data_IF_387575835458
#
_entry.id   IF_387575835458
#
_cell.length_a   1.000
_cell.length_b   1.000
_cell.length_c   1.000
_cell.angle_alpha   90.00
_cell.angle_beta   90.00
_cell.angle_gamma   90.00
#
_symmetry.space_group_name_H-M   'P 1'
#
loop_
_entity.id
_entity.type
_entity.pdbx_description
1 polymer ?
#
# COMPACT_ATOMS: atom_id res chain seq x y z
N UNK A 1 -16.55 1.84 -10.68
CA UNK A 1 -15.73 0.35 -11.78
C UNK A 1 -15.20 0.93 -13.43
N UNK A 2 -16.29 1.81 -14.21
CA UNK A 2 -15.75 1.67 -15.46
C UNK A 2 -14.70 2.56 -15.54
N UNK A 3 -14.53 3.79 -14.99
CA UNK A 3 -13.15 4.52 -14.86
C UNK A 3 -11.80 4.28 -14.63
N UNK A 4 -12.09 3.12 -13.13
CA UNK A 4 -11.21 2.42 -12.75
C UNK A 4 -10.52 1.63 -13.77
N UNK A 5 -11.80 0.99 -14.36
CA UNK A 5 -11.21 -0.47 -15.53
C UNK A 5 -10.39 0.37 -17.12
N UNK A 6 -11.07 1.13 -16.78
CA UNK A 6 -10.38 2.02 -18.17
C UNK A 6 -9.04 2.60 -18.19
N UNK A 7 -8.58 3.15 -17.04
CA UNK A 7 -7.66 3.74 -16.24
C UNK A 7 -6.83 2.69 -15.90
N UNK A 8 -7.10 1.52 -15.66
CA UNK A 8 -5.91 0.17 -15.77
C UNK A 8 -6.18 -0.48 -16.95
N UNK A 9 -7.03 0.16 -17.58
CA UNK A 9 -6.90 -0.64 -19.39
C UNK A 9 -7.29 -2.31 -19.04
N UNK A 10 -8.20 -3.03 -17.89
CA UNK A 10 -8.45 -3.68 -17.83
C UNK A 10 -9.63 -4.38 -18.87
N UNK A 11 -9.28 -5.89 -19.23
CA UNK A 11 -10.31 -6.48 -20.32
C UNK A 11 -11.46 -6.94 -19.31
N UNK A 12 -12.49 -7.55 -20.33
CA UNK A 12 -13.99 -7.92 -19.90
C UNK A 12 -13.74 -8.96 -18.87
N UNK A 13 -12.79 -9.76 -19.19
CA UNK A 13 -12.68 -11.12 -18.23
C UNK A 13 -11.70 -10.64 -16.56
N UNK A 14 -10.99 -9.65 -16.85
CA UNK A 14 -10.50 -9.15 -15.89
C UNK A 14 -11.25 -8.86 -14.91
N UNK A 15 -12.50 -7.64 -15.28
CA UNK A 15 -13.42 -7.28 -14.48
C UNK A 15 -14.45 -8.31 -13.96
N UNK A 16 -14.98 -8.63 -15.18
CA UNK A 16 -15.75 -9.78 -14.50
C UNK A 16 -15.26 -10.61 -12.82
N UNK A 17 -14.03 -11.15 -12.74
CA UNK A 17 -12.96 -11.70 -11.58
C UNK A 17 -12.81 -10.56 -10.39
N UNK A 18 -13.13 -9.60 -10.59
CA UNK A 18 -12.68 -8.48 -9.67
C UNK A 18 -13.87 -7.93 -9.20
N UNK A 19 -13.85 -7.89 -7.51
CA UNK A 19 -14.44 -7.07 -6.54
C UNK A 19 -14.87 -5.76 -6.25
N UNK A 20 -15.25 -4.41 -6.56
CA UNK A 20 -14.75 -3.47 -6.15
C UNK A 20 -16.30 -2.90 -5.01
N UNK A 21 -15.45 -2.19 -4.00
CA UNK A 21 -15.98 -1.69 -2.42
C UNK A 21 -15.28 -0.13 -2.52
N UNK A 22 -16.26 0.49 -3.10
CA UNK A 22 -15.91 1.93 -2.44
C UNK A 22 -16.94 2.00 -1.59
N UNK A 23 -16.11 3.43 -0.46
CA UNK A 23 -16.46 3.74 0.62
C UNK A 23 -15.58 5.19 0.62
N UNK A 24 -17.44 5.82 0.26
CA UNK A 24 -17.32 7.69 -0.03
C UNK A 24 -16.83 8.42 0.53
N UNK A 25 -17.46 8.03 2.07
CA UNK A 25 -16.79 8.72 3.65
C UNK A 25 -15.64 8.55 3.97
N UNK A 26 -14.85 7.65 3.20
CA UNK A 26 -13.15 7.01 3.41
C UNK A 26 -11.91 8.11 1.96
N UNK A 27 -12.81 8.40 1.02
CA UNK A 27 -12.32 8.45 0.24
C UNK A 27 -11.26 7.25 -0.16
N UNK A 28 -11.92 6.11 -0.52
CA UNK A 28 -11.35 4.70 -0.59
C UNK A 28 -11.92 3.93 -1.41
N UNK A 29 -11.10 3.12 -1.95
CA UNK A 29 -11.88 2.19 -3.10
C UNK A 29 -10.82 1.16 -3.05
N UNK A 30 -11.70 0.41 -2.29
CA UNK A 30 -10.87 -1.41 -2.25
C UNK A 30 -11.68 -2.42 -3.72
N UNK A 31 -10.46 -3.02 -3.75
CA UNK A 31 -10.37 -3.90 -5.05
C UNK A 31 -9.70 -4.83 -4.36
N UNK A 32 -10.54 -5.92 -5.33
CA UNK A 32 -10.66 -7.86 -4.76
C UNK A 32 -9.83 -8.08 -5.95
N UNK A 33 -9.34 -8.93 -6.04
CA UNK A 33 -9.13 -10.11 -7.55
C UNK A 33 -7.82 -10.51 -7.03
N UNK A 34 -8.77 -11.77 -7.73
CA UNK A 34 -7.58 -13.16 -7.82
C UNK A 34 -6.32 -13.58 -8.62
N UNK A 35 -6.74 -12.30 -9.62
CA UNK A 35 -5.46 -12.03 -10.65
C UNK A 35 -4.18 -11.34 -10.46
N UNK A 36 -2.94 -11.70 -10.74
CA UNK A 36 -1.75 -10.94 -9.97
C UNK A 36 -1.76 -9.68 -11.39
N UNK A 37 -2.16 -9.70 -12.80
CA UNK A 37 -2.12 -8.93 -13.96
C UNK A 37 -3.28 -7.91 -13.71
N UNK A 38 -4.23 -7.99 -12.72
CA UNK A 38 -5.27 -6.88 -12.57
C UNK A 38 -4.41 -6.35 -11.76
N UNK A 39 -3.93 -6.73 -10.52
CA UNK A 39 -2.85 -6.23 -9.58
C UNK A 39 -1.91 -5.01 -9.76
N UNK A 40 -1.06 -6.03 -10.92
CA UNK A 40 0.12 -5.03 -11.41
C UNK A 40 -0.83 -3.62 -12.21
N UNK A 41 -1.60 -3.69 -13.02
CA UNK A 41 -2.20 -2.92 -13.82
C UNK A 41 -2.92 -1.59 -12.42
N UNK A 42 -3.46 -1.85 -11.79
CA UNK A 42 -4.00 -0.63 -10.80
C UNK A 42 -3.09 -0.56 -10.05
N UNK A 43 -2.03 -1.03 -9.46
CA UNK A 43 -1.02 -0.64 -8.75
C UNK A 43 0.20 0.61 -9.59
N UNK A 44 -0.54 0.44 -11.05
CA UNK A 44 0.41 1.51 -11.84
C UNK A 44 -0.06 2.55 -12.01
N UNK A 45 -1.43 2.57 -11.42
CA UNK A 45 -2.29 3.93 -11.88
C UNK A 45 -1.79 4.64 -10.70
N UNK A 46 -1.71 6.04 -10.95
CA UNK A 46 -1.30 7.33 -10.51
C UNK A 46 -2.61 8.41 -10.59
N UNK A 47 -3.02 8.70 -11.40
CA UNK A 47 -4.56 9.06 -11.42
C UNK A 47 -5.47 8.65 -12.22
N UNK A 48 -7.07 8.92 -12.15
CA UNK A 48 -7.65 9.12 -13.35
C UNK A 48 -8.93 9.60 -13.19
N UNK A 49 -9.91 9.93 -14.45
CA UNK A 49 -10.89 10.90 -14.45
C UNK A 49 -12.30 10.15 -14.33
N UNK A 50 -12.58 11.21 -13.27
CA UNK A 50 -13.77 10.72 -12.78
C UNK A 50 -14.77 12.23 -13.38
N UNK A 51 -15.82 11.95 -14.05
CA UNK A 51 -17.01 12.79 -14.50
C UNK A 51 -15.84 14.14 -15.11
N UNK A 52 -15.37 13.97 -15.75
CA UNK A 52 -13.92 15.14 -16.31
C UNK A 52 -13.01 15.61 -15.66
N UNK A 53 -13.33 14.93 -14.11
CA UNK A 53 -12.23 15.92 -13.25
C UNK A 53 -11.05 14.89 -13.11
N UNK A 54 -9.84 15.36 -13.40
CA UNK A 54 -8.43 14.07 -13.08
C UNK A 54 -8.41 14.34 -11.64
N UNK A 55 -8.37 13.07 -10.73
CA UNK A 55 -7.95 12.66 -9.52
C UNK A 55 -7.26 11.90 -9.26
N UNK A 56 -5.98 12.06 -8.54
CA UNK A 56 -4.86 11.41 -7.83
C UNK A 56 -5.29 10.97 -7.10
N UNK A 57 -4.63 9.53 -7.20
CA UNK A 57 -5.21 8.19 -6.39
C UNK A 57 -3.49 7.43 -6.21
N UNK A 58 -3.60 7.04 -5.11
CA UNK A 58 -2.51 6.27 -4.37
C UNK A 58 -3.07 5.10 -3.82
N UNK A 59 -2.33 4.08 -5.28
CA UNK A 59 -3.00 2.72 -5.32
C UNK A 59 -1.68 1.78 -4.26
N UNK A 60 -2.38 0.92 -3.22
CA UNK A 60 -1.05 0.11 -2.41
C UNK A 60 -2.08 -1.04 -2.20
N UNK A 61 -1.21 -2.12 -2.04
CA UNK A 61 -1.85 -3.43 -1.71
C UNK A 61 -2.33 -3.18 -0.15
N UNK A 62 -3.33 -4.00 -0.26
CA UNK A 62 -3.65 -4.46 1.39
C UNK A 62 -2.80 -5.25 2.11
N UNK A 63 -2.43 -5.23 3.20
CA UNK A 63 -2.03 -5.96 4.06
C UNK A 63 -2.70 -6.94 4.28
N UNK A 64 -1.98 -7.95 4.39
CA UNK A 64 -2.52 -9.53 4.32
C UNK A 64 -3.53 -9.76 5.41
N UNK A 65 -3.95 -10.23 5.73
CA UNK A 65 -4.71 -10.55 7.03
C UNK A 65 -4.56 -10.90 8.26
N UNK A 66 -3.12 -11.76 8.14
CA UNK A 66 -1.96 -12.13 9.01
C UNK A 66 -0.98 -11.05 8.91
N UNK A 67 -1.44 -9.87 9.27
CA UNK A 67 -0.28 -8.84 9.24
C UNK A 67 -0.65 -7.79 10.58
N UNK A 68 0.74 -7.48 11.13
CA UNK A 68 0.77 -5.89 11.89
C UNK A 68 1.35 -5.29 11.56
N UNK A 69 1.08 -4.03 12.39
CA UNK A 69 1.46 -2.67 12.10
C UNK A 69 2.05 -2.41 13.24
N UNK A 70 3.32 -2.03 13.06
CA UNK A 70 4.00 -1.02 13.83
C UNK A 70 4.62 0.31 13.81
N UNK A 71 5.09 1.48 14.55
CA UNK A 71 4.80 2.74 14.44
C UNK A 71 6.17 2.76 15.05
N UNK A 72 7.06 3.28 14.00
CA UNK A 72 8.90 3.87 14.11
C UNK A 72 8.38 5.43 13.84
N UNK A 73 9.41 6.18 14.87
CA UNK A 73 9.66 7.57 14.74
C UNK A 73 10.62 7.95 14.81
N UNK A 74 11.35 9.43 14.01
CA UNK A 74 12.73 9.96 14.16
C UNK A 74 13.33 9.76 12.82
N UNK A 75 12.25 8.77 11.69
CA UNK A 75 12.80 8.36 10.04
C UNK A 75 12.78 9.92 9.43
N UNK A 76 13.79 10.51 8.61
CA UNK A 76 13.90 11.60 8.03
C UNK A 76 12.58 11.52 7.11
N UNK A 77 11.97 12.55 7.09
CA UNK A 77 10.66 13.38 6.32
C UNK A 77 10.92 12.84 5.06
N UNK A 78 9.68 12.30 4.00
CA UNK A 78 9.86 12.00 2.66
C UNK A 78 10.85 11.50 1.79
N UNK A 79 11.34 10.06 3.00
CA UNK A 79 12.28 8.79 2.50
C UNK A 79 10.84 8.56 1.69
N UNK A 80 11.21 7.75 0.56
CA UNK A 80 10.61 6.77 -0.15
C UNK A 80 10.55 5.57 0.45
N UNK A 81 9.08 4.51 -0.01
CA UNK A 81 8.50 3.15 0.43
C UNK A 81 9.95 2.00 0.20
N UNK A 82 10.50 2.70 -0.72
CA UNK A 82 11.83 1.74 -1.13
C UNK A 82 13.27 1.63 0.00
N UNK A 83 13.60 3.19 0.02
CA UNK A 83 14.25 3.21 0.85
C UNK A 83 14.13 3.18 1.90
N UNK A 84 12.28 3.06 2.63
CA UNK A 84 12.10 2.49 4.13
C UNK A 84 12.62 0.97 3.93
N UNK A 85 12.20 0.17 2.96
CA UNK A 85 12.17 -1.27 3.48
C UNK A 85 13.68 -1.48 2.78
N UNK A 86 14.79 -1.28 2.54
CA UNK A 86 15.78 -1.00 2.14
C UNK A 86 16.93 -0.94 3.86
N UNK A 87 16.32 -0.11 4.32
CA UNK A 87 17.20 0.44 5.63
C UNK A 87 16.30 -0.42 6.87
N UNK A 88 15.05 -1.01 6.61
CA UNK A 88 14.60 -1.88 7.99
C UNK A 88 15.67 -3.32 7.81
N UNK A 89 15.44 -3.70 8.87
CA UNK A 89 16.19 -5.14 9.64
C UNK A 89 15.37 -5.38 10.40
N UNK A 90 14.40 -6.61 10.42
CA UNK A 90 13.78 -7.46 11.59
C UNK A 90 13.55 -8.87 11.86
N UNK A 91 14.37 -9.13 12.61
CA UNK A 91 14.62 -10.31 13.40
C UNK A 91 13.84 -11.03 13.73
N UNK A 92 12.07 -11.04 13.72
CA UNK A 92 11.10 -11.76 14.62
C UNK A 92 10.09 -12.11 13.42
N UNK A 93 10.13 -10.83 12.01
CA UNK A 93 8.80 -11.21 11.30
C UNK A 93 9.41 -10.57 10.37
N UNK A 94 8.82 -10.74 8.88
CA UNK A 94 9.49 -10.12 7.74
C UNK A 94 8.51 -8.90 7.53
N UNK A 95 9.27 -7.97 6.93
CA UNK A 95 8.60 -6.84 7.16
C UNK A 95 8.12 -6.60 5.39
N UNK A 96 6.62 -6.63 5.33
CA UNK A 96 6.61 -6.35 3.77
C UNK A 96 5.42 -5.29 2.91
N UNK A 97 5.97 -4.14 3.95
CA UNK A 97 5.48 -3.11 3.33
C UNK A 97 5.99 -1.81 4.27
N UNK A 98 6.16 -0.83 3.64
CA UNK A 98 7.15 0.47 4.88
C UNK A 98 6.73 1.68 4.01
N UNK A 99 5.91 2.65 4.60
CA UNK A 99 5.59 3.86 4.33
C UNK A 99 5.14 5.04 5.45
N UNK A 100 5.96 6.08 4.86
CA UNK A 100 5.75 7.48 5.64
C UNK A 100 4.20 7.85 6.01
N UNK A 101 4.31 8.22 7.44
CA UNK A 101 3.31 8.94 7.58
C UNK A 101 2.89 10.41 7.28
N UNK A 102 2.15 10.27 6.13
CA UNK A 102 2.46 11.86 5.59
C UNK A 102 3.78 12.50 5.31
N UNK A 103 3.88 13.75 5.82
CA UNK A 103 5.02 14.42 5.40
C UNK A 103 5.66 14.41 7.03
N UNK A 104 5.34 13.93 7.87
CA UNK A 104 6.25 13.57 9.36
C UNK A 104 7.28 12.80 9.43
N UNK A 105 7.68 13.02 10.62
CA UNK A 105 9.25 12.16 11.22
C UNK A 105 8.86 10.70 11.43
N UNK A 106 7.53 9.86 11.09
CA UNK A 106 7.15 8.66 11.51
C UNK A 106 6.90 8.06 9.97
N UNK A 107 7.28 6.82 10.74
CA UNK A 107 6.81 5.67 9.23
C UNK A 107 6.21 4.55 10.09
N UNK A 108 5.16 3.51 8.99
CA UNK A 108 4.45 3.05 9.25
C UNK A 108 4.86 1.84 8.63
N UNK A 109 5.15 0.39 9.49
CA UNK A 109 5.76 -0.45 9.01
C UNK A 109 4.90 -2.12 8.93
N UNK A 110 4.57 -2.47 8.23
CA UNK A 110 3.91 -3.80 8.22
C UNK A 110 4.15 -5.02 8.32
N UNK A 111 4.33 -5.52 9.43
CA UNK A 111 5.04 -7.09 9.42
C UNK A 111 4.15 -8.03 8.76
N UNK A 112 4.73 -9.59 8.38
CA UNK A 112 3.99 -10.57 8.56
C UNK A 112 3.79 -10.94 10.04
N UNK A 113 2.39 -12.03 10.37
CA UNK A 113 1.88 -12.39 11.28
C UNK A 113 1.41 -10.95 12.14
N UNK A 114 0.75 -11.75 13.49
CA UNK A 114 -0.13 -11.19 14.32
C UNK A 114 0.28 -10.08 15.53
N UNK A 115 1.97 -10.35 15.09
CA UNK A 115 2.62 -9.77 16.70
C UNK A 115 3.36 -9.20 16.31
N UNK A 116 3.83 -7.55 16.58
CA UNK A 116 4.95 -6.48 16.37
C UNK A 116 6.22 -7.45 16.96
N UNK A 117 7.34 -7.43 16.12
CA UNK A 117 8.75 -8.01 16.60
C UNK A 117 9.18 -7.00 17.71
N UNK A 118 10.12 -7.78 18.45
CA UNK A 118 10.58 -6.55 20.15
C UNK A 118 11.62 -6.12 19.55
N UNK A 119 12.46 -6.12 18.26
CA UNK A 119 13.00 -4.94 17.83
C UNK A 119 12.75 -4.93 16.23
N UNK A 120 13.41 -3.71 15.84
CA UNK A 120 13.44 -3.31 14.58
C UNK A 120 14.65 -2.67 14.31
N UNK A 121 15.33 -2.40 12.75
CA UNK A 121 16.38 -1.74 13.11
C UNK A 121 16.16 -0.66 11.87
N UNK A 122 16.45 0.29 11.70
CA UNK A 122 16.51 1.32 10.91
C UNK A 122 17.48 2.27 10.91
N UNK A 123 18.73 2.06 9.30
CA UNK A 123 19.79 2.08 9.48
C UNK A 123 20.65 1.79 10.43
N UNK A 124 20.64 0.59 11.08
CA UNK A 124 21.50 -0.33 11.59
C UNK A 124 21.48 0.18 13.58
N UNK A 125 20.54 1.06 13.71
CA UNK A 125 20.37 2.07 14.59
C UNK A 125 18.60 0.90 15.56
N UNK A 126 18.81 0.48 16.69
CA UNK A 126 17.76 -0.57 17.09
C UNK A 126 16.63 0.53 17.58
N UNK A 127 15.25 0.20 17.40
CA UNK A 127 14.14 0.50 17.72
C UNK A 127 13.03 -0.61 18.18
#
# INVERSE_FOLDING_TARGET
MQALAAAGRLTPREIAVSILHASPQQDLIAVKTSRPSVQQKLLAIRSFFLSSTEVPVTMYEAAPTDSCLGVLHSVPAATSPHELLSHHISTGAPIIEARMMGSTETDLITFEGSFVPRYVLYNQAEY
#
